data_IF_037069747300
#
_entry.id   IF_037069747300
#
_cell.length_a   1.000
_cell.length_b   1.000
_cell.length_c   1.000
_cell.angle_alpha   90.00
_cell.angle_beta   90.00
_cell.angle_gamma   90.00
#
_symmetry.space_group_name_H-M   'P 1'
#
loop_
_entity.id
_entity.type
_entity.pdbx_description
1 polymer ?
#
# COMPACT_ATOMS: atom_id res chain seq x y z
N UNK A 1 -9.40 9.82 14.58
CA UNK A 1 -7.83 9.56 15.33
C UNK A 1 -7.36 10.16 16.01
N UNK A 2 -7.05 9.78 17.08
CA UNK A 2 -5.92 10.39 17.57
C UNK A 2 -4.42 10.74 17.44
N UNK A 3 -3.96 11.35 17.14
CA UNK A 3 -2.26 11.50 17.20
C UNK A 3 -1.83 10.46 18.06
N UNK A 4 -1.78 10.48 19.17
CA UNK A 4 -1.43 8.81 19.59
C UNK A 4 -1.91 7.82 19.54
N UNK A 5 -2.61 7.57 18.77
CA UNK A 5 -3.09 6.22 17.79
C UNK A 5 -2.47 5.90 16.66
N UNK A 6 -2.18 6.80 15.99
CA UNK A 6 -1.21 7.01 14.65
C UNK A 6 0.06 6.14 15.13
N UNK A 7 0.84 6.27 16.33
CA UNK A 7 1.45 6.13 16.53
C UNK A 7 1.69 4.89 17.67
N UNK A 8 0.60 4.48 18.02
CA UNK A 8 0.81 3.34 18.69
C UNK A 8 1.09 2.05 17.99
N UNK A 9 2.11 1.23 18.41
CA UNK A 9 3.32 -0.05 18.16
C UNK A 9 2.52 -1.57 18.59
N UNK A 10 1.67 -2.43 17.64
CA UNK A 10 2.12 -3.45 18.18
C UNK A 10 3.09 -4.62 18.47
N UNK A 11 3.10 -5.12 19.63
CA UNK A 11 4.56 -5.50 20.24
C UNK A 11 5.31 -6.83 19.63
N UNK A 12 4.54 -6.51 18.62
CA UNK A 12 5.09 -8.07 17.78
C UNK A 12 5.93 -7.91 16.37
N UNK A 13 7.32 -8.64 16.46
CA UNK A 13 8.19 -8.24 15.37
C UNK A 13 7.56 -8.83 14.00
N UNK A 14 6.45 -9.83 13.88
CA UNK A 14 6.03 -10.41 12.66
C UNK A 14 5.43 -9.29 12.03
N UNK A 15 5.14 -7.94 12.17
CA UNK A 15 4.51 -6.95 11.45
C UNK A 15 5.58 -6.33 10.45
N UNK A 16 6.52 -6.58 10.61
CA UNK A 16 7.83 -6.42 9.23
C UNK A 16 7.92 -7.49 8.09
N UNK A 17 6.99 -8.86 8.76
CA UNK A 17 6.35 -9.48 7.44
C UNK A 17 5.77 -8.63 6.18
N UNK A 18 4.64 -8.62 7.04
CA UNK A 18 3.41 -7.78 6.45
C UNK A 18 4.47 -6.59 5.40
N UNK A 19 4.83 -5.30 6.46
CA UNK A 19 5.13 -4.35 5.84
C UNK A 19 6.16 -4.41 4.77
N UNK A 20 6.72 -5.51 4.83
CA UNK A 20 7.99 -5.97 3.61
C UNK A 20 7.02 -6.05 2.55
N UNK A 21 6.04 -7.55 2.78
CA UNK A 21 5.48 -7.70 1.62
C UNK A 21 4.54 -7.13 0.82
N UNK A 22 3.87 -5.72 1.48
CA UNK A 22 2.97 -4.95 1.14
C UNK A 22 4.01 -3.47 0.38
N UNK A 23 5.00 -3.48 1.09
CA UNK A 23 5.65 -2.27 0.48
C UNK A 23 6.67 -2.72 -0.55
N UNK A 24 7.01 -4.11 -0.63
CA UNK A 24 7.88 -4.55 -1.83
C UNK A 24 6.99 -4.78 -2.93
N UNK A 25 6.07 -5.15 -3.11
CA UNK A 25 4.94 -5.39 -3.90
C UNK A 25 4.74 -3.99 -4.91
N UNK A 26 4.42 -2.82 -3.64
CA UNK A 26 4.00 -1.48 -4.22
C UNK A 26 5.43 -0.42 -5.00
N UNK A 27 6.42 -1.01 -4.29
CA UNK A 27 7.40 -0.17 -4.76
C UNK A 27 7.99 -1.00 -5.79
N UNK A 28 7.73 -2.00 -6.39
CA UNK A 28 8.18 -2.60 -7.35
C UNK A 28 7.36 -2.22 -8.60
N UNK A 29 5.89 -2.67 -8.34
CA UNK A 29 4.92 -1.82 -9.29
C UNK A 29 5.05 -0.44 -9.56
N UNK A 30 5.62 0.69 -8.69
CA UNK A 30 5.46 2.02 -8.51
C UNK A 30 6.60 1.64 -9.76
N UNK A 31 7.98 1.10 -9.45
CA UNK A 31 8.83 1.63 -10.38
C UNK A 31 8.64 0.89 -11.47
N UNK A 32 7.89 -0.14 -12.01
CA UNK A 32 7.42 -1.00 -13.40
C UNK A 32 6.27 0.41 -14.10
N UNK A 33 5.80 0.93 -13.62
CA UNK A 33 5.12 1.76 -14.31
C UNK A 33 5.97 3.32 -15.04
N UNK A 34 7.45 3.25 -14.45
CA UNK A 34 8.23 3.99 -14.85
C UNK A 34 8.64 3.41 -15.91
N UNK A 35 9.68 1.84 -15.69
CA UNK A 35 9.97 1.37 -16.50
C UNK A 35 9.58 0.95 -18.11
N UNK A 36 8.12 0.59 -17.73
CA UNK A 36 7.48 -0.15 -18.80
C UNK A 36 5.97 0.96 -19.10
N UNK A 37 5.76 1.94 -19.66
CA UNK A 37 5.34 2.79 -19.68
C UNK A 37 4.01 2.77 -20.63
N UNK A 38 4.32 1.73 -21.20
CA UNK A 38 2.96 1.42 -22.54
C UNK A 38 2.35 0.11 -21.81
N UNK A 39 3.09 -0.80 -20.99
CA UNK A 39 1.84 -1.56 -20.57
C UNK A 39 1.18 -1.68 -19.55
N UNK A 40 2.23 -0.37 -18.33
CA UNK A 40 1.69 -0.45 -16.75
C UNK A 40 1.88 1.11 -16.80
N UNK A 41 2.16 1.87 -17.04
CA UNK A 41 1.73 3.68 -16.96
C UNK A 41 1.03 3.45 -17.39
N UNK A 42 1.89 5.26 -18.62
CA UNK A 42 0.27 5.96 -19.52
C UNK A 42 0.09 5.11 -20.50
N UNK A 43 0.74 4.23 -21.25
CA UNK A 43 -0.09 3.87 -22.05
C UNK A 43 -1.54 2.57 -21.21
N UNK A 44 -1.00 1.30 -19.99
CA UNK A 44 -2.33 1.51 -19.34
C UNK A 44 -3.08 2.51 -19.07
N UNK A 45 -3.35 3.65 -18.51
CA UNK A 45 -4.59 4.51 -18.25
C UNK A 45 -4.82 5.12 -19.18
N UNK A 46 -4.39 5.08 -20.33
CA UNK A 46 -4.81 5.37 -21.74
C UNK A 46 -5.71 4.66 -22.00
N UNK A 47 -5.50 3.24 -21.98
CA UNK A 47 -6.53 2.53 -22.76
C UNK A 47 -7.43 2.19 -21.22
N UNK A 48 -7.33 2.57 -20.49
CA UNK A 48 -8.53 2.71 -19.54
C UNK A 48 -9.31 4.12 -19.34
N UNK A 49 -9.24 5.02 -20.34
CA UNK A 49 -9.81 6.01 -20.74
C UNK A 49 -10.00 7.17 -19.70
N UNK A 50 -8.33 7.03 -19.17
CA UNK A 50 -8.43 8.43 -17.84
C UNK A 50 -8.04 10.05 -18.72
N UNK A 51 -8.87 10.55 -18.35
CA UNK A 51 -8.56 11.95 -19.10
C UNK A 51 -7.46 12.71 -19.16
N UNK A 52 -6.55 12.04 -18.29
CA UNK A 52 -5.14 12.52 -18.15
C UNK A 52 -3.89 11.67 -17.70
N UNK A 53 -3.78 10.60 -18.04
CA UNK A 53 -3.06 9.22 -17.75
C UNK A 53 -1.38 9.70 -17.85
N UNK A 54 -1.12 10.21 -17.99
CA UNK A 54 -0.28 11.11 -17.67
C UNK A 54 0.13 11.22 -16.28
N UNK A 55 -0.97 12.18 -15.96
CA UNK A 55 -0.75 12.99 -14.66
C UNK A 55 -1.06 11.58 -13.81
N UNK A 56 -2.00 10.82 -13.89
CA UNK A 56 -2.97 9.85 -13.36
C UNK A 56 -1.29 8.40 -13.04
N UNK A 57 -1.01 8.23 -13.80
CA UNK A 57 0.50 6.85 -13.89
C UNK A 57 1.70 7.41 -13.52
N UNK A 58 2.19 8.75 -13.53
CA UNK A 58 3.44 9.78 -12.74
C UNK A 58 2.84 9.61 -11.25
N UNK A 59 1.68 10.12 -10.82
CA UNK A 59 1.33 10.46 -9.30
C UNK A 59 1.24 8.81 -9.16
N UNK A 60 0.56 7.94 -9.44
CA UNK A 60 0.21 6.96 -9.22
C UNK A 60 1.69 5.95 -8.76
N UNK A 61 2.55 6.37 -9.76
CA UNK A 61 3.52 5.53 -9.84
C UNK A 61 4.49 6.27 -8.49
N UNK A 62 4.54 7.44 -8.33
CA UNK A 62 5.17 7.98 -7.21
C UNK A 62 4.20 7.66 -5.82
N UNK A 63 3.55 8.16 -5.43
CA UNK A 63 2.56 7.50 -4.40
C UNK A 63 3.14 6.24 -4.30
N UNK A 64 3.11 4.80 -4.91
CA UNK A 64 3.40 3.40 -4.69
C UNK A 64 5.29 3.52 -4.51
N UNK A 65 6.10 4.38 -4.70
CA UNK A 65 7.52 3.90 -4.64
C UNK A 65 7.43 5.06 -3.26
N UNK A 66 7.37 6.00 -2.73
CA UNK A 66 7.30 6.56 -2.30
C UNK A 66 6.56 6.00 -0.55
N UNK A 67 5.55 5.38 -0.76
CA UNK A 67 4.59 4.53 0.51
C UNK A 67 5.28 3.74 0.50
N UNK A 68 5.65 2.63 -0.59
CA UNK A 68 6.45 0.85 0.26
C UNK A 68 7.85 1.50 0.34
N UNK A 69 8.45 2.56 -0.30
CA UNK A 69 9.71 2.80 0.45
C UNK A 69 9.64 2.88 2.36
N UNK A 70 8.40 4.13 2.56
CA UNK A 70 8.36 4.73 4.13
C UNK A 70 7.83 3.32 4.44
N UNK A 71 7.02 2.35 3.85
CA UNK A 71 6.40 0.85 4.77
C UNK A 71 7.46 -0.16 5.05
N UNK A 72 8.66 -0.49 4.15
CA UNK A 72 9.56 -1.52 4.10
C UNK A 72 10.43 -0.74 5.06
N UNK A 73 11.14 0.61 5.14
CA UNK A 73 11.39 1.23 6.51
C UNK A 73 10.78 1.22 7.79
N UNK A 74 8.98 1.13 7.61
CA UNK A 74 8.70 1.18 9.07
C UNK A 74 8.71 2.69 9.70
N UNK A 75 8.55 3.56 8.32
CA UNK A 75 8.29 5.12 8.91
C UNK A 75 7.00 5.72 8.55
N UNK A 76 6.32 6.33 9.26
CA UNK A 76 4.73 6.51 9.20
C UNK A 76 4.05 5.52 8.41
N UNK A 77 4.31 4.46 9.38
CA UNK A 77 3.80 3.05 8.77
C UNK A 77 1.95 3.07 8.53
N UNK A 78 1.08 4.01 9.54
CA UNK A 78 -0.44 3.36 9.21
C UNK A 78 -1.00 4.79 8.42
N UNK A 79 0.08 5.48 8.23
CA UNK A 79 0.06 6.71 7.33
C UNK A 79 0.33 6.27 5.68
N UNK A 80 1.44 5.82 5.02
CA UNK A 80 1.84 5.28 4.63
C UNK A 80 0.74 3.41 3.91
N UNK A 81 -0.06 2.83 4.86
CA UNK A 81 -0.34 1.59 4.64
C UNK A 81 -2.14 2.24 4.10
N UNK A 82 -2.01 3.30 4.75
CA UNK A 82 -3.42 3.99 4.28
C UNK A 82 -3.45 4.73 2.99
N UNK A 83 -2.70 5.12 2.13
CA UNK A 83 -2.13 5.58 1.21
C UNK A 83 -2.02 4.39 0.08
N UNK A 84 -1.92 3.29 0.63
CA UNK A 84 -1.33 2.54 -0.35
C UNK A 84 -2.94 1.58 -0.32
N UNK A 85 -3.83 1.29 0.66
CA UNK A 85 -4.93 0.77 0.82
C UNK A 85 -6.02 1.65 -0.21
N UNK A 86 -5.92 2.64 -0.40
CA UNK A 86 -6.76 4.10 -1.07
C UNK A 86 -5.89 3.78 -2.51
N UNK A 87 -4.84 3.35 -2.75
CA UNK A 87 -4.57 2.83 -4.21
C UNK A 87 -5.06 1.56 -4.93
N UNK A 88 -4.43 0.65 -3.55
CA UNK A 88 -5.18 -0.58 -4.16
C UNK A 88 -7.11 -0.98 -4.50
N UNK A 89 -7.79 0.04 -3.53
CA UNK A 89 -8.93 -0.02 -3.33
C UNK A 89 -9.44 0.59 -5.03
N UNK A 90 -8.87 1.84 -5.40
CA UNK A 90 -9.11 2.14 -6.63
C UNK A 90 -8.12 1.11 -7.86
N UNK A 91 -7.51 0.65 -7.82
CA UNK A 91 -6.96 -0.36 -8.93
C UNK A 91 -8.13 -1.21 -8.75
N UNK A 92 -8.70 -1.88 -7.67
CA UNK A 92 -9.56 -3.08 -7.82
C UNK A 92 -10.88 -2.38 -8.63
N UNK A 93 -11.30 -1.17 -8.49
CA UNK A 93 -12.59 -0.75 -8.53
C UNK A 93 -12.45 -0.29 -10.18
N UNK A 94 -11.54 0.19 -10.85
CA UNK A 94 -11.14 0.49 -11.71
C UNK A 94 -10.89 -0.24 -12.87
N UNK A 95 -9.86 -1.63 -12.58
CA UNK A 95 -9.29 -2.48 -13.41
C UNK A 95 -10.08 -3.49 -13.32
N UNK A 96 -10.34 -4.26 -11.84
CA UNK A 96 -10.95 -5.78 -12.04
C UNK A 96 -12.48 -5.80 -11.99
N UNK A 97 -13.10 -5.04 -11.70
CA UNK A 97 -14.73 -4.51 -11.72
C UNK A 97 -15.18 -4.76 -13.19
N UNK A 98 -14.41 -3.90 -13.99
CA UNK A 98 -14.63 -4.49 -15.72
C UNK A 98 -14.35 -5.88 -16.35
N UNK A 99 -13.37 -6.21 -15.56
CA UNK A 99 -12.94 -8.32 -15.63
C UNK A 99 -14.31 -8.55 -15.20
N UNK A 100 -14.22 -8.62 -13.93
CA UNK A 100 -15.94 -8.89 -13.51
C UNK A 100 -17.33 -8.91 -14.37
N UNK A 101 -17.17 -7.91 -14.83
CA UNK A 101 -18.13 -7.48 -15.68
C UNK A 101 -18.50 -7.96 -17.06
N UNK A 102 -17.20 -8.25 -18.40
CA UNK A 102 -16.72 -8.51 -19.02
C UNK A 102 -16.96 -7.28 -19.66
N UNK A 103 -17.17 -6.22 -19.25
CA UNK A 103 -17.61 -4.87 -20.19
C UNK A 103 -16.95 -3.71 -19.35
N UNK A 104 -16.87 -2.58 -20.01
CA UNK A 104 -16.62 -1.28 -19.29
C UNK A 104 -17.36 -1.11 -18.21
N UNK A 105 -16.65 -0.70 -16.62
CA UNK A 105 -17.38 0.10 -15.86
C UNK A 105 -17.39 1.37 -15.74
N UNK A 106 -18.79 1.82 -16.09
CA UNK A 106 -18.45 3.81 -16.02
C UNK A 106 -17.58 4.11 -17.44
N UNK A 107 -17.11 5.00 -17.54
CA UNK A 107 -16.00 5.39 -18.70
C UNK A 107 -14.78 4.65 -18.52
N UNK A 108 -15.05 3.47 -18.08
CA UNK A 108 -13.73 2.83 -17.46
C UNK A 108 -13.57 1.07 -18.04
N UNK A 109 -12.31 1.21 -19.36
CA UNK A 109 -12.85 -0.17 -20.18
C UNK A 109 -11.58 -0.88 -20.95
N UNK A 110 -11.48 -1.28 -21.57
CA UNK A 110 -9.96 -2.02 -22.32
C UNK A 110 -9.07 -2.80 -21.13
N UNK A 111 -9.79 -3.35 -20.23
CA UNK A 111 -9.10 -4.19 -19.31
C UNK A 111 -8.45 -5.45 -20.08
N UNK A 112 -7.48 -5.58 -20.61
CA UNK A 112 -6.86 -7.06 -21.11
C UNK A 112 -6.54 -8.10 -19.67
N UNK A 113 -7.53 -9.01 -20.10
CA UNK A 113 -7.52 -9.90 -18.63
C UNK A 113 -7.82 -11.10 -19.57
N UNK A 114 -7.25 -12.47 -18.82
CA UNK A 114 -6.63 -13.86 -19.66
C UNK A 114 -8.00 -14.23 -19.67
N UNK A 115 -9.38 -14.25 -18.80
CA UNK A 115 -10.55 -14.69 -18.79
C UNK A 115 -11.38 -13.09 -18.72
N UNK A 116 -12.64 -13.39 -18.67
CA UNK A 116 -13.33 -12.36 -17.60
C UNK A 116 -14.47 -13.21 -17.13
N UNK A 117 -15.93 -12.56 -16.56
CA UNK A 117 -16.51 -13.34 -15.14
C UNK A 117 -15.95 -13.01 -13.77
N UNK A 118 -16.33 -14.07 -12.87
CA UNK A 118 -16.16 -14.16 -11.64
C UNK A 118 -14.73 -14.94 -11.78
N UNK A 119 -14.30 -16.06 -12.45
CA UNK A 119 -13.24 -16.78 -12.25
C UNK A 119 -12.43 -15.56 -12.83
N UNK A 120 -12.38 -14.84 -13.53
CA UNK A 120 -11.08 -14.17 -14.74
C UNK A 120 -11.19 -12.52 -13.16
N UNK A 121 -11.82 -12.30 -12.87
CA UNK A 121 -12.19 -11.27 -11.51
C UNK A 121 -11.18 -11.78 -10.19
N UNK A 122 -11.38 -13.21 -10.03
CA UNK A 122 -11.10 -13.64 -9.02
C UNK A 122 -9.40 -14.20 -8.91
N UNK A 123 -8.84 -14.21 -10.20
CA UNK A 123 -7.72 -14.73 -10.65
C UNK A 123 -6.83 -13.29 -10.79
N UNK A 124 -7.35 -12.11 -11.75
CA UNK A 124 -6.73 -11.07 -11.43
C UNK A 124 -6.64 -10.17 -10.40
N UNK A 125 -7.56 -10.43 -9.52
CA UNK A 125 -8.13 -9.33 -8.57
C UNK A 125 -6.53 -10.14 -6.95
N UNK A 126 -6.25 -11.55 -6.87
CA UNK A 126 -5.95 -11.67 -5.48
C UNK A 126 -4.38 -10.93 -5.41
N UNK A 127 -3.86 -10.41 -5.93
CA UNK A 127 -2.59 -9.71 -5.47
C UNK A 127 -3.09 -8.20 -4.65
N UNK A 128 -3.84 -7.50 -5.57
CA UNK A 128 -4.72 -6.29 -5.17
C UNK A 128 -5.25 -6.42 -3.68
N UNK A 129 -5.74 -7.55 -3.83
CA UNK A 129 -6.70 -8.14 -2.43
C UNK A 129 -6.19 -8.26 -1.50
N UNK A 130 -4.93 -8.98 -1.33
CA UNK A 130 -4.03 -9.51 -0.55
C UNK A 130 -3.33 -8.08 0.00
N UNK A 131 -2.81 -6.95 -0.88
CA UNK A 131 -1.85 -6.37 -0.45
C UNK A 131 -2.92 -5.29 0.11
N UNK A 132 -4.11 -4.98 -0.13
CA UNK A 132 -5.74 -4.19 0.48
C UNK A 132 -5.67 -4.60 2.23
N UNK A 133 -6.20 -6.10 1.84
CA UNK A 133 -5.94 -6.38 3.55
C UNK A 133 -4.61 -6.42 4.19
N UNK A 134 -3.50 -6.69 3.63
CA UNK A 134 -1.95 -6.42 4.33
C UNK A 134 -2.20 -4.77 4.73
N UNK A 135 -2.31 -3.57 3.76
CA UNK A 135 -2.26 -2.21 4.18
C UNK A 135 -3.11 -2.37 5.41
N UNK A 136 -4.54 -2.68 5.45
CA UNK A 136 -5.72 -2.29 6.44
C UNK A 136 -5.20 -2.80 7.86
N UNK A 137 -4.46 -4.37 7.57
CA UNK A 137 -3.67 -4.92 8.50
C UNK A 137 -2.62 -3.53 9.62
N UNK A 138 -2.12 -2.83 8.84
CA UNK A 138 -0.76 -2.39 9.16
C UNK A 138 -1.85 -0.58 9.32
N UNK A 139 -2.43 -0.51 8.89
CA UNK A 139 -3.49 0.43 9.45
C UNK A 139 -3.77 0.65 10.80
N UNK A 140 -4.36 -1.26 11.14
CA UNK A 140 -4.97 -1.01 12.56
C UNK A 140 -3.92 -1.49 13.71
N UNK A 141 -3.03 -2.59 12.95
CA UNK A 141 -2.15 -3.08 13.92
C UNK A 141 -0.44 -1.72 14.34
N UNK A 142 -0.37 -1.22 13.37
CA UNK A 142 1.22 -0.01 13.39
C UNK A 142 1.92 -0.52 13.14
N UNK A 143 3.03 -0.29 13.34
CA UNK A 143 4.11 -0.42 12.84
C UNK A 143 5.49 -1.69 12.76
N UNK A 144 4.80 -2.39 14.38
CA UNK A 144 5.34 -3.51 14.98
C UNK A 144 6.98 -3.01 15.49
N UNK A 145 7.26 -4.11 16.48
CA UNK A 145 8.72 -4.10 16.90
C UNK A 145 9.75 -4.09 15.81
N UNK A 146 10.70 -3.27 15.79
CA UNK A 146 11.78 -3.19 14.89
C UNK A 146 11.73 -1.69 13.75
N UNK A 147 10.14 -1.20 13.80
CA UNK A 147 10.15 -0.13 12.79
C UNK A 147 10.97 1.10 13.22
N UNK A 148 11.62 1.92 12.46
CA UNK A 148 11.47 3.21 12.72
C UNK A 148 10.41 4.13 13.32
N UNK A 149 9.46 3.70 13.38
CA UNK A 149 8.07 4.40 13.78
C UNK A 149 8.55 4.33 15.68
N UNK A 150 8.47 2.71 15.98
CA UNK A 150 8.76 2.30 17.22
C UNK A 150 10.21 2.88 17.71
N UNK A 151 11.10 3.26 16.93
CA UNK A 151 12.40 3.66 17.36
C UNK A 151 12.28 5.34 18.29
N UNK A 152 11.68 6.05 17.30
CA UNK A 152 11.44 7.26 16.95
C UNK A 152 10.34 8.18 17.99
N UNK A 153 9.37 7.18 17.79
CA UNK A 153 8.16 7.98 18.96
C UNK A 153 7.31 6.85 19.79
N UNK A 154 8.18 5.91 19.94
CA UNK A 154 7.69 4.81 20.73
C UNK A 154 8.90 4.91 22.64
N UNK A 155 9.72 5.96 22.76
CA UNK A 155 10.14 6.55 23.73
C UNK A 155 9.24 6.82 24.64
N UNK A 156 8.50 6.20 25.32
CA UNK A 156 7.79 7.25 26.80
C UNK A 156 9.12 7.66 27.69
N UNK A 157 8.85 9.27 27.69
CA UNK A 157 10.04 9.96 28.41
C UNK A 157 10.07 9.56 29.70
N UNK A 158 8.45 9.44 30.39
CA UNK A 158 8.84 8.56 31.51
C UNK A 158 9.24 7.51 32.00
N UNK A 159 8.60 6.29 31.13
CA UNK A 159 9.37 4.93 31.22
C UNK A 159 11.07 4.94 31.19
N UNK A 160 11.40 5.75 30.13
CA UNK A 160 12.83 5.72 30.31
C UNK A 160 13.65 6.41 31.26
N UNK A 161 13.08 7.66 32.14
CA UNK A 161 13.16 7.86 32.93
C UNK A 161 13.18 6.72 34.41
N UNK A 162 12.60 6.08 34.32
CA UNK A 162 12.29 5.18 35.32
C UNK A 162 13.29 3.90 35.04
N UNK A 163 13.60 3.95 33.59
CA UNK A 163 14.06 2.38 33.20
C UNK A 163 15.66 2.76 33.51
N UNK A 164 16.07 4.24 33.32
CA UNK A 164 17.33 4.21 33.58
C UNK A 164 17.84 4.59 35.28
N UNK A 165 16.80 5.27 35.29
CA UNK A 165 16.97 5.39 37.77
C UNK A 165 17.06 3.91 38.19
N UNK A 166 16.15 3.10 37.56
CA UNK A 166 16.71 1.82 37.89
C UNK A 166 18.24 0.74 37.42
N UNK A 167 19.02 1.18 36.32
CA UNK A 167 20.28 0.81 36.30
C UNK A 167 21.13 1.61 37.03
N UNK A 168 21.06 2.50 37.67
CA UNK A 168 22.06 3.31 38.54
C UNK A 168 21.88 2.62 39.72
N UNK A 169 21.20 1.66 40.20
CA UNK A 169 21.27 1.37 41.73
C UNK A 169 21.63 -0.12 41.46
#
# INVERSE_FOLDING_TARGET
MDLRELFRTETSPWAFLIRFAVGFVFLTEGLNKLINPAERGVGRFEGLGLPAPELFAGGVAGIEIVAGTLLIAGLFTRAAALVLAGVALTAIVLTKLPVLLGTGFLTFGGVDASFYGLWGFLYEWRLDFAMFVGSIYLVLAGPGKGSFDERLFGQDPVLDRVRNAVRTT
#
